data_IF_382419848060
#
_entry.id   IF_382419848060
#
_cell.length_a   1.000
_cell.length_b   1.000
_cell.length_c   1.000
_cell.angle_alpha   90.00
_cell.angle_beta   90.00
_cell.angle_gamma   90.00
#
_symmetry.space_group_name_H-M   'P 1'
#
loop_
_entity.id
_entity.type
_entity.pdbx_description
1 polymer ?
#
# COMPACT_ATOMS: atom_id res chain seq x y z
N UNK A 1 28.94 -11.89 -9.85
CA UNK A 1 27.55 -12.15 -9.33
C UNK A 1 26.76 -11.00 -8.61
N UNK A 2 25.99 -10.39 -9.37
CA UNK A 2 25.35 -8.64 -9.18
C UNK A 2 24.66 -9.31 -8.39
N UNK A 3 24.85 -8.81 -7.07
CA UNK A 3 24.01 -8.68 -5.95
C UNK A 3 22.38 -7.85 -6.29
N UNK A 4 22.17 -8.37 -6.66
CA UNK A 4 20.73 -7.98 -7.45
C UNK A 4 19.65 -7.85 -6.70
N UNK A 5 19.43 -6.40 -6.06
CA UNK A 5 18.79 -5.99 -4.82
C UNK A 5 17.14 -7.38 -4.90
N UNK A 6 17.23 -8.11 -3.98
CA UNK A 6 16.21 -9.10 -4.09
C UNK A 6 14.52 -8.30 -4.34
N UNK A 7 14.28 -8.40 -5.35
CA UNK A 7 12.97 -8.05 -5.86
C UNK A 7 12.07 -8.01 -4.96
N UNK A 8 11.52 -9.39 -4.26
CA UNK A 8 10.93 -9.44 -3.15
C UNK A 8 10.82 -8.34 -2.47
N UNK A 9 11.85 -8.06 -1.40
CA UNK A 9 12.59 -7.08 -0.51
C UNK A 9 12.53 -5.69 -1.03
N UNK A 10 12.38 -5.10 -2.26
CA UNK A 10 12.55 -4.31 -2.89
C UNK A 10 10.73 -3.68 -2.60
N UNK A 11 10.19 -4.46 -3.16
CA UNK A 11 8.72 -4.21 -3.33
C UNK A 11 7.73 -4.44 -2.00
N UNK A 12 8.32 -5.28 -0.92
CA UNK A 12 7.56 -5.44 0.37
C UNK A 12 8.21 -3.54 1.13
N UNK A 13 9.34 -3.58 1.48
CA UNK A 13 9.83 -2.50 1.42
C UNK A 13 9.41 -1.55 1.37
N UNK A 14 9.16 -0.90 -0.37
CA UNK A 14 8.41 0.06 -0.81
C UNK A 14 7.23 -0.03 -0.45
N UNK A 15 5.61 -0.91 -0.39
CA UNK A 15 4.57 -0.94 0.44
C UNK A 15 5.19 -0.61 1.75
N UNK A 16 6.16 -1.05 2.65
CA UNK A 16 5.63 -0.97 3.98
C UNK A 16 6.43 0.88 4.02
N UNK A 17 6.92 1.79 3.34
CA UNK A 17 7.23 3.09 3.58
C UNK A 17 6.03 3.39 3.18
N UNK A 18 5.03 3.10 1.70
CA UNK A 18 3.97 3.88 1.83
C UNK A 18 2.97 4.06 2.67
N UNK A 19 3.01 2.66 3.34
CA UNK A 19 2.03 2.43 4.43
C UNK A 19 2.33 3.59 5.47
N UNK A 20 3.46 3.62 5.65
CA UNK A 20 4.16 4.60 6.97
C UNK A 20 4.05 5.67 6.69
N UNK A 21 3.87 6.32 5.56
CA UNK A 21 3.44 7.58 5.10
C UNK A 21 2.14 7.90 5.20
N UNK A 22 1.49 6.87 4.48
CA UNK A 22 -0.48 6.88 4.62
C UNK A 22 -0.86 7.45 5.94
N UNK A 23 -0.36 6.32 6.85
CA UNK A 23 -0.40 6.55 8.54
C UNK A 23 -0.14 7.53 8.94
N UNK A 24 0.36 8.34 8.56
CA UNK A 24 0.67 9.72 8.96
C UNK A 24 0.10 10.75 8.02
N UNK A 25 -0.80 10.52 6.97
CA UNK A 25 -1.27 11.68 5.87
C UNK A 25 -2.55 12.29 6.55
N UNK A 26 -2.45 13.65 6.55
CA UNK A 26 -3.71 14.40 7.10
C UNK A 26 -5.02 14.93 5.92
N UNK A 27 -4.07 14.92 4.84
CA UNK A 27 -4.92 15.53 3.85
C UNK A 27 -5.89 14.33 2.85
N UNK A 28 -7.11 14.24 2.36
CA UNK A 28 -7.30 13.35 1.06
C UNK A 28 -6.35 13.19 0.06
N UNK A 29 -6.15 13.97 -0.36
CA UNK A 29 -5.01 13.73 -1.88
C UNK A 29 -4.00 13.16 -1.09
N UNK A 30 -3.07 13.23 -0.10
CA UNK A 30 -1.95 12.17 0.53
C UNK A 30 -2.26 10.89 0.78
N UNK A 31 -3.57 10.39 1.19
CA UNK A 31 -4.01 9.54 1.68
C UNK A 31 -4.05 8.39 0.13
N UNK A 32 -4.60 9.25 -0.92
CA UNK A 32 -4.92 8.33 -1.87
C UNK A 32 -4.30 8.20 -2.80
N UNK A 33 -2.50 8.98 -2.70
CA UNK A 33 -1.64 8.83 -3.41
C UNK A 33 -0.92 7.65 -2.90
N UNK A 34 -0.70 7.78 -1.51
CA UNK A 34 0.20 6.40 -0.95
C UNK A 34 -0.67 5.11 -1.26
N UNK A 35 -2.00 5.34 -0.54
CA UNK A 35 -2.85 3.93 -1.08
C UNK A 35 -2.50 3.59 -2.61
N UNK A 36 -2.50 4.30 -3.46
CA UNK A 36 -2.26 4.05 -4.77
C UNK A 36 -1.28 2.98 -5.32
N UNK A 37 -0.33 3.59 -4.63
CA UNK A 37 0.67 3.32 -4.49
C UNK A 37 1.95 1.89 -3.90
N UNK A 38 0.37 1.53 -2.70
CA UNK A 38 0.61 0.15 -2.32
C UNK A 38 0.37 -0.61 -3.17
N UNK A 39 -1.06 -0.11 -4.01
CA UNK A 39 -1.81 -0.91 -4.73
C UNK A 39 -1.15 -1.42 -6.09
N UNK A 40 -0.17 -0.48 -6.42
CA UNK A 40 0.81 -0.93 -7.28
C UNK A 40 2.23 -1.97 -7.39
N UNK A 41 2.39 -1.80 -6.00
CA UNK A 41 3.30 -2.92 -5.58
C UNK A 41 2.43 -4.48 -5.51
N UNK A 42 1.52 -4.33 -4.67
CA UNK A 42 0.43 -5.84 -4.78
C UNK A 42 0.22 -6.03 -6.64
N UNK A 43 -0.22 -5.32 -7.72
CA UNK A 43 -0.23 -5.73 -8.82
C UNK A 43 0.85 -6.24 -9.07
N UNK A 44 1.96 -5.36 -9.29
CA UNK A 44 3.58 -5.93 -9.67
C UNK A 44 3.46 -7.44 -9.19
N UNK A 45 3.16 -7.56 -8.13
CA UNK A 45 3.83 -9.21 -7.35
C UNK A 45 2.51 -10.09 -8.17
N UNK A 46 1.82 -9.69 -9.09
CA UNK A 46 0.59 -10.18 -9.49
C UNK A 46 1.65 -11.03 -11.07
N UNK A 47 2.71 -10.17 -11.09
CA UNK A 47 3.18 -10.39 -12.48
C UNK A 47 3.82 -11.67 -12.45
N UNK A 48 3.46 -12.98 -14.02
CA UNK A 48 4.03 -13.85 -14.07
C UNK A 48 5.72 -14.25 -14.72
N UNK A 49 6.38 -14.75 -13.84
CA UNK A 49 7.83 -14.70 -14.53
C UNK A 49 8.65 -14.13 -13.79
N UNK A 50 8.34 -12.75 -12.86
CA UNK A 50 8.91 -11.73 -12.19
C UNK A 50 10.17 -12.36 -10.89
N UNK A 51 9.77 -13.57 -10.56
CA UNK A 51 10.58 -13.97 -9.59
C UNK A 51 10.19 -14.13 -8.06
N UNK A 52 8.89 -13.53 -7.79
CA UNK A 52 7.88 -12.58 -6.93
C UNK A 52 7.54 -13.68 -6.45
N UNK A 53 7.71 -14.05 -5.35
CA UNK A 53 7.73 -15.22 -4.18
C UNK A 53 6.25 -15.29 -3.10
N UNK A 54 5.57 -16.34 -3.14
CA UNK A 54 4.33 -16.46 -2.64
C UNK A 54 4.16 -15.76 -1.24
N UNK A 55 5.53 -15.60 -0.51
CA UNK A 55 5.69 -14.70 0.83
C UNK A 55 5.63 -13.68 0.81
N UNK A 56 5.78 -12.68 -0.40
CA UNK A 56 5.86 -11.12 -0.74
C UNK A 56 4.65 -11.42 -1.48
N UNK A 57 4.16 -11.55 -1.73
CA UNK A 57 3.12 -11.60 -2.43
C UNK A 57 2.36 -11.38 -1.05
N UNK A 58 1.80 -12.42 -0.15
CA UNK A 58 0.56 -12.36 0.61
C UNK A 58 1.23 -11.53 1.74
N UNK A 59 2.49 -11.02 1.88
CA UNK A 59 2.58 -9.72 2.76
C UNK A 59 2.32 -8.59 2.31
N UNK A 60 2.15 -8.32 0.80
CA UNK A 60 1.54 -6.94 -0.08
C UNK A 60 0.01 -6.85 -0.11
N UNK A 61 -0.57 -8.44 0.42
CA UNK A 61 -1.29 -8.13 0.44
C UNK A 61 -2.77 -7.94 1.73
N UNK A 62 -1.37 -8.29 2.68
CA UNK A 62 -2.02 -7.68 4.54
C UNK A 62 -1.72 -6.39 4.43
N UNK A 63 -0.48 -5.89 3.69
CA UNK A 63 -0.17 -4.19 3.48
C UNK A 63 -1.37 -3.46 3.01
N UNK A 64 -1.85 -4.33 1.68
CA UNK A 64 -2.83 -3.36 0.98
C UNK A 64 -4.25 -3.02 1.69
N UNK A 65 -4.51 -4.49 2.05
CA UNK A 65 -5.49 -4.72 3.09
C UNK A 65 -5.83 -3.48 3.95
N UNK A 66 -4.73 -3.81 5.02
CA UNK A 66 -4.39 -2.63 6.23
C UNK A 66 -4.25 -1.23 5.79
N UNK A 67 -3.94 -0.97 4.23
CA UNK A 67 -4.03 1.06 3.58
C UNK A 67 -5.55 0.53 3.05
N UNK A 68 -6.13 -0.16 2.75
CA UNK A 68 -7.65 0.10 2.43
C UNK A 68 -8.39 0.23 3.39
N UNK A 69 -8.14 -0.77 4.74
CA UNK A 69 -8.88 0.01 5.70
C UNK A 69 -8.49 1.17 6.56
N UNK A 70 -7.45 1.55 6.80
CA UNK A 70 -7.24 3.56 6.82
C UNK A 70 -7.43 4.43 6.11
N UNK A 71 -7.45 4.29 4.90
CA UNK A 71 -8.20 5.24 3.32
C UNK A 71 -9.38 5.03 3.85
N UNK A 72 -10.08 3.95 3.74
CA UNK A 72 -11.42 3.85 4.00
C UNK A 72 -12.54 4.21 4.84
N UNK A 73 -12.15 4.23 6.10
CA UNK A 73 -12.07 4.57 7.59
C UNK A 73 -11.69 6.18 7.52
N UNK A 74 -10.94 6.54 7.09
CA UNK A 74 -10.45 8.23 6.88
C UNK A 74 -11.58 8.78 6.36
N UNK A 75 -12.29 8.61 5.20
CA UNK A 75 -12.94 8.99 4.13
C UNK A 75 -14.12 8.76 4.54
N UNK A 76 -14.54 7.61 5.89
CA UNK A 76 -16.16 7.22 6.56
C UNK A 76 -16.55 8.43 7.58
N UNK A 77 -15.12 8.85 8.00
CA UNK A 77 -14.79 10.05 9.19
C UNK A 77 -15.47 11.38 8.77
N UNK A 78 -14.60 11.13 7.20
CA UNK A 78 -14.75 12.72 6.54
C UNK A 78 -16.54 13.14 6.25
N UNK A 79 -17.01 12.04 5.61
CA UNK A 79 -18.07 11.94 5.29
C UNK A 79 -19.33 12.21 6.15
N UNK A 80 -18.98 11.24 7.27
CA UNK A 80 -19.78 11.92 8.73
C UNK A 80 -19.75 13.42 8.84
N UNK A 81 -18.42 14.08 9.22
CA UNK A 81 -18.35 15.24 9.80
C UNK A 81 -18.99 16.10 8.81
N UNK A 82 -19.12 15.94 7.13
CA UNK A 82 -19.73 16.70 6.41
C UNK A 82 -21.39 17.15 6.18
N UNK A 83 -21.92 16.00 6.91
CA UNK A 83 -23.23 15.74 7.11
C UNK A 83 -23.81 16.33 8.47
N UNK A 84 -22.69 16.43 9.16
CA UNK A 84 -23.52 17.31 10.51
C UNK A 84 -22.94 18.80 10.69
N UNK A 85 -22.48 19.36 9.95
CA UNK A 85 -21.69 20.52 9.11
C UNK A 85 -22.68 21.62 8.56
#
# INVERSE_FOLDING_TARGET
>A
MLSDSDINNILVNGAQISLSKLKRARSFNARIYYYAEIGVYLEVSLSRGAGISDAAREQLQTIHKEATHIHMNANKRLALRKAVA
#
